data_IF_939617255170
#
_entry.id   IF_939617255170
#
_cell.length_a   1.000
_cell.length_b   1.000
_cell.length_c   1.000
_cell.angle_alpha   90.00
_cell.angle_beta   90.00
_cell.angle_gamma   90.00
#
_symmetry.space_group_name_H-M   'P 1'
#
loop_
_entity.id
_entity.type
_entity.pdbx_description
1 polymer ?
#
# COMPACT_ATOMS: atom_id res chain seq x y z
N UNK A 1 4.42 4.92 3.86
CA UNK A 1 3.51 5.97 3.65
C UNK A 1 4.82 7.13 2.91
N UNK A 2 4.34 8.04 2.43
CA UNK A 2 5.27 9.17 2.51
C UNK A 2 4.84 10.78 3.82
N UNK A 3 5.53 10.75 4.33
CA UNK A 3 5.30 11.83 5.36
C UNK A 3 6.66 12.87 5.52
N UNK A 4 6.24 13.94 6.25
CA UNK A 4 7.23 15.08 6.40
C UNK A 4 7.40 15.83 7.82
N UNK A 5 8.44 16.02 8.41
CA UNK A 5 8.18 16.17 9.78
C UNK A 5 7.99 17.71 9.59
N UNK A 6 7.13 17.55 11.14
CA UNK A 6 6.18 18.63 11.62
C UNK A 6 4.52 18.51 10.72
N UNK A 7 4.44 17.88 10.22
CA UNK A 7 3.08 17.41 9.64
C UNK A 7 2.22 16.72 10.72
N UNK A 8 1.17 17.35 11.05
CA UNK A 8 0.03 17.21 11.75
C UNK A 8 -0.59 15.48 11.47
N UNK A 9 -0.99 15.65 10.07
CA UNK A 9 -2.15 15.00 9.46
C UNK A 9 -0.86 13.29 9.39
N UNK A 10 0.04 13.49 9.50
CA UNK A 10 1.19 12.45 8.99
C UNK A 10 0.79 12.23 10.66
N UNK A 11 1.28 12.49 11.46
CA UNK A 11 1.12 11.72 12.89
C UNK A 11 -0.16 11.40 13.25
N UNK A 12 -1.34 12.15 12.59
CA UNK A 12 -2.64 11.05 12.81
C UNK A 12 -2.41 9.67 11.97
N UNK A 13 -1.84 9.86 10.57
CA UNK A 13 -1.51 8.64 10.03
C UNK A 13 -0.72 7.73 10.08
N UNK A 14 -0.08 8.04 11.46
CA UNK A 14 1.07 6.72 12.25
C UNK A 14 0.15 6.25 13.27
N UNK A 15 -0.87 7.13 13.78
CA UNK A 15 -1.56 6.32 14.84
C UNK A 15 -2.92 5.13 14.31
N UNK A 16 -3.15 5.68 13.04
CA UNK A 16 -3.82 4.79 11.91
C UNK A 16 -3.12 3.43 11.63
N UNK A 17 -1.95 3.33 10.86
CA UNK A 17 -1.02 2.37 10.45
C UNK A 17 -0.56 1.92 12.09
N UNK A 18 -0.41 2.13 13.15
CA UNK A 18 -0.30 1.34 14.16
C UNK A 18 -1.23 0.61 14.74
N UNK A 19 -2.52 0.94 14.30
CA UNK A 19 -3.94 0.42 14.43
C UNK A 19 -3.91 -1.04 13.66
N UNK A 20 -3.37 -0.84 12.88
CA UNK A 20 -3.68 -1.87 11.60
C UNK A 20 -2.21 -2.86 11.68
N UNK A 21 -1.02 -2.44 11.87
CA UNK A 21 -0.22 -3.09 12.45
C UNK A 21 -0.44 -4.19 13.28
N UNK A 22 -1.24 -3.60 14.24
CA UNK A 22 -1.89 -4.71 15.29
C UNK A 22 -2.60 -5.86 15.10
N UNK A 23 -3.85 -5.12 14.10
CA UNK A 23 -4.65 -6.86 13.14
C UNK A 23 -3.92 -6.96 11.90
N UNK A 24 -3.04 -6.91 11.87
CA UNK A 24 -2.18 -7.52 10.04
C UNK A 24 -1.11 -7.40 10.84
N UNK A 25 -0.39 -8.04 11.53
CA UNK A 25 1.53 -8.05 11.91
C UNK A 25 2.31 -8.09 10.31
N UNK A 26 1.55 -9.20 10.13
CA UNK A 26 2.10 -9.47 8.69
C UNK A 26 2.61 -8.50 7.63
N UNK A 27 1.66 -7.56 7.74
CA UNK A 27 1.84 -6.70 6.65
C UNK A 27 2.89 -5.72 6.62
N UNK A 28 3.62 -5.33 5.79
CA UNK A 28 5.17 -4.77 5.70
C UNK A 28 4.11 -3.29 5.39
N UNK A 29 4.79 -2.05 6.52
CA UNK A 29 4.44 -0.79 6.72
C UNK A 29 6.15 0.07 6.83
N UNK A 30 6.07 0.80 5.81
CA UNK A 30 7.17 1.41 5.80
C UNK A 30 6.61 3.10 5.70
N UNK A 31 7.39 3.98 6.38
CA UNK A 31 7.51 5.50 6.37
C UNK A 31 8.57 5.96 5.86
N UNK A 32 8.51 7.00 4.97
CA UNK A 32 9.35 7.68 4.07
C UNK A 32 8.74 9.09 4.01
N UNK A 33 10.12 9.72 5.33
CA UNK A 33 10.33 11.36 4.82
C UNK A 33 10.40 11.91 3.44
N UNK A 34 10.12 12.67 3.25
CA UNK A 34 9.80 13.59 1.77
C UNK A 34 11.36 14.23 1.74
N UNK A 35 11.66 14.96 2.51
CA UNK A 35 13.01 15.52 2.95
C UNK A 35 14.20 14.76 2.99
N UNK A 36 13.49 13.22 3.74
CA UNK A 36 14.80 12.48 3.70
C UNK A 36 15.23 11.46 2.18
N UNK A 37 13.92 11.50 1.49
CA UNK A 37 13.97 10.43 0.29
C UNK A 37 13.83 11.60 -1.00
N UNK A 38 14.07 12.47 -1.19
CA UNK A 38 13.63 13.89 -2.73
C UNK A 38 13.57 13.04 -3.48
N UNK A 39 14.07 12.47 -4.16
CA UNK A 39 14.56 11.56 -5.59
C UNK A 39 13.28 10.75 -5.62
N UNK A 40 12.88 9.33 -4.52
CA UNK A 40 12.15 8.60 -3.98
C UNK A 40 10.87 9.50 -4.21
N UNK A 41 10.75 10.61 -3.40
CA UNK A 41 9.15 11.26 -3.62
C UNK A 41 8.65 11.89 -4.99
N UNK A 42 9.90 12.21 -5.54
CA UNK A 42 9.71 12.78 -6.90
C UNK A 42 9.44 11.76 -7.88
N UNK A 43 9.51 10.49 -8.04
CA UNK A 43 9.61 8.93 -8.78
C UNK A 43 8.07 8.89 -8.34
N UNK A 44 7.82 8.76 -6.91
CA UNK A 44 6.48 8.28 -6.88
C UNK A 44 5.67 9.62 -6.95
N UNK A 45 5.75 10.43 -7.39
CA UNK A 45 4.59 12.11 -7.56
C UNK A 45 3.64 12.40 -6.75
N UNK A 46 5.08 12.74 -5.16
CA UNK A 46 4.29 12.58 -3.82
C UNK A 46 3.89 14.44 -4.15
N UNK A 47 2.65 14.88 -4.53
CA UNK A 47 2.31 16.28 -4.11
C UNK A 47 1.78 16.85 -3.04
N UNK A 48 1.46 15.99 -2.16
CA UNK A 48 1.07 16.37 -0.57
C UNK A 48 1.37 15.59 0.65
N UNK A 49 1.20 15.47 1.25
CA UNK A 49 1.73 14.74 2.78
C UNK A 49 0.31 14.81 3.80
N UNK A 50 0.34 13.54 4.29
CA UNK A 50 0.15 11.58 4.00
C UNK A 50 0.38 11.71 2.64
N UNK A 51 0.90 11.10 1.95
CA UNK A 51 0.35 9.68 0.79
C UNK A 51 0.77 8.80 1.34
N UNK A 52 -0.22 7.94 0.97
CA UNK A 52 -0.19 6.26 1.11
C UNK A 52 -0.13 5.49 -0.13
N UNK A 53 0.03 4.77 -0.58
CA UNK A 53 0.74 3.65 -1.73
C UNK A 53 0.81 2.39 -0.93
N UNK A 54 -0.33 1.64 -1.83
CA UNK A 54 -0.18 0.19 -1.07
C UNK A 54 -0.15 -0.43 -2.68
N UNK A 55 1.12 -1.47 -2.55
CA UNK A 55 1.81 -2.14 -3.27
C UNK A 55 1.00 -3.79 -3.18
N UNK A 56 1.45 -4.68 -4.43
CA UNK A 56 1.17 -6.10 -4.55
C UNK A 56 2.52 -6.19 -5.41
N UNK A 57 3.75 -6.30 -4.89
CA UNK A 57 4.72 -7.14 -5.68
C UNK A 57 5.01 -5.03 -6.39
N UNK A 58 5.54 -5.09 -7.43
CA UNK A 58 6.00 -3.64 -8.12
C UNK A 58 4.79 -2.51 -8.33
N UNK A 59 3.40 -3.44 -8.58
CA UNK A 59 2.14 -3.16 -8.90
C UNK A 59 1.64 -1.87 -7.71
N UNK A 60 1.57 -0.24 -7.94
CA UNK A 60 0.64 0.19 -6.86
C UNK A 60 -0.56 -0.08 -7.47
N UNK A 61 -1.38 -0.32 -6.55
CA UNK A 61 -2.84 -0.89 -6.27
C UNK A 61 -3.85 0.02 -5.57
N UNK A 62 -3.02 0.93 -4.57
CA UNK A 62 -4.12 1.47 -4.08
C UNK A 62 -3.15 3.40 -3.94
N UNK A 63 -3.53 4.45 -4.02
CA UNK A 63 -2.88 5.66 -3.24
C UNK A 63 -4.03 5.88 -2.78
N UNK A 64 -3.69 6.50 -1.71
CA UNK A 64 -4.68 7.63 -0.95
C UNK A 64 -3.81 9.17 -0.57
N UNK A 65 -4.01 10.05 -0.88
CA UNK A 65 -3.98 11.39 -0.51
C UNK A 65 -5.17 11.65 0.87
N UNK A 66 -3.81 12.03 2.16
CA UNK A 66 -4.75 12.45 3.39
C UNK A 66 -4.75 11.57 4.60
N UNK A 67 -5.06 11.95 5.73
CA UNK A 67 -5.39 10.71 6.88
C UNK A 67 -6.68 9.79 6.40
N UNK A 68 -6.35 8.28 6.35
CA UNK A 68 -7.05 7.36 6.21
C UNK A 68 -7.95 7.00 7.53
N UNK A 69 -8.91 6.56 7.43
CA UNK A 69 -9.56 5.27 8.57
C UNK A 69 -8.60 3.97 8.52
N UNK A 70 -8.92 3.18 9.78
CA UNK A 70 -8.27 1.86 9.26
C UNK A 70 -8.69 1.30 8.90
N UNK A 71 -10.55 1.13 8.55
CA UNK A 71 -11.19 0.21 7.88
C UNK A 71 -10.36 0.28 6.32
N UNK A 72 -10.20 2.13 5.93
CA UNK A 72 -9.76 2.17 4.83
C UNK A 72 -8.69 1.49 4.17
N UNK A 73 -7.47 1.34 5.38
CA UNK A 73 -6.32 0.46 4.86
C UNK A 73 -6.71 -0.57 4.83
N UNK A 74 -7.65 -0.90 5.98
CA UNK A 74 -7.47 -2.76 6.01
C UNK A 74 -8.20 -3.06 4.29
N UNK A 75 -9.27 -2.18 3.78
CA UNK A 75 -9.95 -2.82 2.37
C UNK A 75 -9.06 -2.32 1.45
N UNK A 76 -8.32 -1.69 1.50
CA UNK A 76 -7.00 -1.71 0.56
C UNK A 76 -6.06 -2.49 0.54
N UNK A 77 -5.66 -3.09 1.89
CA UNK A 77 -4.95 -4.52 1.89
C UNK A 77 -5.85 -5.65 0.77
N UNK A 78 -7.21 -5.96 1.22
CA UNK A 78 -7.97 -6.85 1.06
C UNK A 78 -7.98 -6.44 -0.69
N UNK A 79 -8.24 -5.71 -1.24
CA UNK A 79 -8.08 -5.21 -2.70
C UNK A 79 -6.35 -5.61 -3.85
N UNK A 80 -5.71 -5.69 -3.06
CA UNK A 80 -4.29 -5.74 -2.99
C UNK A 80 -4.03 -7.40 -2.94
N UNK A 81 -4.75 -8.37 -2.19
CA UNK A 81 -4.45 -9.46 -2.08
C UNK A 81 -5.67 -10.43 -3.08
N UNK A 82 -6.74 -9.52 -3.56
CA UNK A 82 -7.68 -10.43 -4.21
C UNK A 82 -7.17 -9.76 -6.23
N UNK A 83 -6.56 -8.81 -6.07
CA UNK A 83 -6.51 -8.52 -7.48
C UNK A 83 -4.67 -9.17 -7.48
N UNK A 84 -4.08 -9.89 -6.38
CA UNK A 84 -2.86 -10.03 -6.58
C UNK A 84 -3.47 -11.48 -7.14
N UNK A 85 -3.82 -12.02 -8.73
CA UNK A 85 -3.67 -13.15 -9.22
C UNK A 85 -2.11 -13.55 -9.86
N UNK A 86 -1.32 -14.51 -8.53
CA UNK A 86 -0.31 -14.79 -8.91
C UNK A 86 0.20 -14.96 -10.76
N UNK A 87 1.19 -14.83 -11.45
CA UNK A 87 1.21 -14.99 -12.75
C UNK A 87 1.36 -16.78 -12.21
N UNK A 88 0.66 -17.92 -12.95
CA UNK A 88 0.90 -18.85 -12.92
C UNK A 88 -0.07 -20.19 -12.10
N UNK A 89 -1.61 -20.04 -12.46
CA UNK A 89 -2.37 -21.06 -12.61
C UNK A 89 -3.13 -21.00 -13.50
N UNK A 90 -2.89 -20.58 -15.04
CA UNK A 90 -3.58 -21.24 -16.22
C UNK A 90 -2.88 -21.88 -16.75
N UNK A 91 -2.07 -22.91 -16.61
CA UNK A 91 -1.33 -23.57 -17.53
C UNK A 91 -1.98 -25.02 -17.10
N UNK A 92 -2.70 -25.19 -16.20
CA UNK A 92 -3.09 -26.91 -15.43
C UNK A 92 -4.95 -26.44 -15.85
N UNK A 93 -5.27 -25.61 -16.43
CA UNK A 93 -6.31 -26.33 -16.95
C UNK A 93 -7.06 -26.28 -18.20
N UNK A 94 -5.92 -26.47 -18.76
CA UNK A 94 -5.98 -26.11 -21.02
C UNK A 94 -5.64 -27.97 -21.17
N UNK A 95 -5.41 -28.14 -20.42
CA UNK A 95 -5.19 -30.34 -20.49
C UNK A 95 -6.17 -30.66 -20.47
N UNK A 96 -7.33 -30.42 -20.97
CA UNK A 96 -8.63 -31.42 -21.56
C UNK A 96 -8.28 -32.00 -22.76
N UNK A 97 -7.91 -33.06 -22.59
CA UNK A 97 -8.88 -34.25 -23.43
C UNK A 97 -10.14 -35.17 -22.65
N UNK A 98 -10.57 -35.06 -23.83
CA UNK A 98 -10.80 -36.47 -24.40
C UNK A 98 -11.11 -36.14 -25.97
N UNK A 99 -9.99 -37.00 -27.10
CA UNK A 99 -11.01 -37.56 -28.18
C UNK A 99 -10.59 -38.63 -28.33
#
# INVERSE_FOLDING_TARGET
>A
MFSSLFCVPCQSTRRVLGEVRRLVPWLPIEELDVAAHPDLAEEQRIRSTPTIIVRAGDREVLRAEGVPTAPQVLQAVVRAMDGATPPGSQGARDRRDPA
#
